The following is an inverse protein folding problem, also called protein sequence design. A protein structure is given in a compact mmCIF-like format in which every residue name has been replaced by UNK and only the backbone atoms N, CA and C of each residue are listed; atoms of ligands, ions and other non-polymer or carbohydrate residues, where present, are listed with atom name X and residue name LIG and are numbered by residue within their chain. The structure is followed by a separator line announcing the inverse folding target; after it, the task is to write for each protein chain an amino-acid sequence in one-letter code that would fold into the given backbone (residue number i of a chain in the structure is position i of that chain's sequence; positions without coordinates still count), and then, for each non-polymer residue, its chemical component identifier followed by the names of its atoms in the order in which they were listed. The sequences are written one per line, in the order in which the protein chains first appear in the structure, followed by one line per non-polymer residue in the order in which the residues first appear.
data_IF_859209103040
#
_entry.id   IF_859209103040
#
_cell.length_a   1.000
_cell.length_b   1.000
_cell.length_c   1.000
_cell.angle_alpha   90.00
_cell.angle_beta   90.00
_cell.angle_gamma   90.00
#
_symmetry.space_group_name_H-M   'P 1'
#
loop_
_entity.id
_entity.type
_entity.pdbx_description
1 polymer ?
#
# COMPACT_ATOMS: atom_id res chain seq x y z
N UNK A 1 -9.85 -3.30 -8.82
CA UNK A 1 -8.26 -2.90 -9.50
C UNK A 1 -8.55 -1.52 -9.16
N UNK A 2 -7.63 -1.05 -8.52
CA UNK A 2 -7.10 0.61 -8.57
C UNK A 2 -6.06 0.58 -9.09
N UNK A 3 -5.53 1.73 -9.52
CA UNK A 3 -4.12 2.41 -10.16
C UNK A 3 -3.37 3.21 -9.20
N UNK A 4 -2.45 3.56 -8.49
CA UNK A 4 -1.98 4.45 -8.23
C UNK A 4 -0.95 5.10 -9.11
N UNK A 5 -0.58 6.47 -9.33
CA UNK A 5 0.62 7.00 -9.61
C UNK A 5 1.19 7.71 -9.41
N UNK A 6 2.48 8.25 -8.67
CA UNK A 6 3.39 8.62 -8.14
C UNK A 6 4.56 9.21 -8.82
N UNK A 7 5.10 10.49 -8.40
CA UNK A 7 6.38 10.77 -8.69
C UNK A 7 7.35 11.16 -7.60
N UNK A 8 8.25 10.40 -7.78
CA UNK A 8 9.15 10.20 -6.03
C UNK A 8 10.23 11.29 -6.75
N UNK A 9 10.64 11.62 -7.77
CA UNK A 9 11.57 12.49 -8.28
C UNK A 9 11.15 13.27 -9.68
N UNK A 10 11.40 14.47 -9.62
CA UNK A 10 11.31 15.11 -11.27
C UNK A 10 11.71 14.00 -11.96
N UNK A 11 10.80 13.87 -13.16
CA UNK A 11 10.93 13.21 -14.34
C UNK A 11 11.07 11.68 -13.96
N UNK A 12 10.26 11.51 -13.20
CA UNK A 12 10.43 9.73 -12.71
C UNK A 12 8.64 9.49 -12.29
N UNK A 13 8.06 8.54 -13.07
CA UNK A 13 7.09 7.96 -12.96
C UNK A 13 6.79 6.55 -12.28
N UNK A 14 5.85 6.80 -11.30
CA UNK A 14 5.62 4.78 -10.95
C UNK A 14 4.18 4.81 -10.96
N UNK A 15 3.76 3.64 -11.49
CA UNK A 15 2.37 3.14 -11.86
C UNK A 15 2.29 1.96 -11.05
N UNK A 16 1.60 1.97 -10.05
CA UNK A 16 1.22 0.53 -9.31
C UNK A 16 -0.20 0.04 -9.54
N UNK A 17 -0.39 -1.30 -9.91
CA UNK A 17 -1.51 -1.59 -10.24
C UNK A 17 -2.19 -2.52 -8.96
N UNK A 18 -2.77 -1.77 -8.13
CA UNK A 18 -3.20 -2.36 -6.98
C UNK A 18 -4.32 -3.61 -7.13
N UNK A 19 -3.80 -4.37 -7.25
CA UNK A 19 -5.28 -6.14 -6.94
C UNK A 19 -6.02 -6.00 -5.62
N UNK A 20 -6.88 -6.78 -5.91
CA UNK A 20 -8.53 -6.74 -5.17
C UNK A 20 -7.52 -6.90 -3.79
N UNK A 21 -6.54 -8.37 -3.88
CA UNK A 21 -6.04 -8.80 -2.90
C UNK A 21 -4.74 -8.20 -2.05
N UNK A 22 -4.54 -7.63 -2.62
CA UNK A 22 -3.59 -5.98 -2.10
C UNK A 22 -4.44 -5.25 -1.06
N UNK A 23 -5.48 -4.85 -1.84
CA UNK A 23 -6.40 -3.78 -1.62
C UNK A 23 -6.98 -4.37 -0.09
N UNK A 24 -7.04 -5.81 0.11
CA UNK A 24 -7.77 -6.55 1.35
C UNK A 24 -6.81 -6.63 2.32
N UNK A 25 -5.14 -6.67 1.87
CA UNK A 25 -4.50 -7.11 3.20
C UNK A 25 -3.92 -5.36 3.41
N UNK A 26 -4.12 -4.76 2.75
CA UNK A 26 -4.02 -3.09 3.01
C UNK A 26 -5.09 -2.74 4.32
N UNK A 27 -6.23 -2.65 3.73
CA UNK A 27 -7.00 -3.03 4.73
C UNK A 27 -7.05 -3.81 6.34
N UNK A 28 -6.70 -5.26 5.96
CA UNK A 28 -6.16 -5.80 7.50
C UNK A 28 -5.47 -5.05 8.32
N UNK A 29 -3.92 -4.93 7.71
CA UNK A 29 -3.08 -3.92 7.88
C UNK A 29 -3.33 -2.69 9.17
N UNK A 30 -4.58 -1.31 8.50
CA UNK A 30 -4.83 -0.79 8.86
C UNK A 30 -5.84 -1.17 9.98
N UNK A 31 -6.43 -2.46 10.07
CA UNK A 31 -7.31 -2.64 10.83
C UNK A 31 -6.56 -3.23 12.11
N UNK A 32 -5.57 -4.04 11.98
CA UNK A 32 -4.66 -4.37 12.78
C UNK A 32 -3.87 -3.15 14.19
N UNK A 33 -3.23 -2.32 12.60
CA UNK A 33 -2.64 -0.99 13.40
C UNK A 33 -3.20 -0.63 14.57
N UNK A 34 -4.81 -0.58 14.80
CA UNK A 34 -5.38 0.04 15.51
C UNK A 34 -5.65 -0.96 16.67
N UNK A 35 -5.54 -1.67 16.80
CA UNK A 35 -5.22 -2.71 17.76
C UNK A 35 -3.45 -2.67 18.62
N UNK A 36 -3.54 -2.90 19.78
CA UNK A 36 -2.40 -3.00 20.71
C UNK A 36 -2.01 -4.69 20.42
N UNK A 37 -2.62 -5.63 19.69
CA UNK A 37 -2.09 -6.95 19.31
C UNK A 37 -0.92 -7.03 18.49
N UNK A 38 -0.68 -8.22 17.57
CA UNK A 38 0.28 -8.18 16.33
C UNK A 38 -0.39 -7.67 15.75
N UNK A 39 1.09 -7.22 14.45
CA UNK A 39 0.93 -6.64 13.21
C UNK A 39 0.54 -7.78 12.46
N UNK A 40 0.48 -7.41 10.89
CA UNK A 40 0.45 -8.29 10.09
C UNK A 40 1.64 -8.28 9.50
N UNK A 41 1.99 -10.07 8.99
CA UNK A 41 3.01 -10.60 8.51
C UNK A 41 3.05 -10.36 6.93
N UNK A 42 3.95 -9.26 7.18
CA UNK A 42 5.09 -8.81 5.33
C UNK A 42 4.99 -9.89 5.05
N UNK A 43 5.30 -10.94 5.10
CA UNK A 43 6.54 -11.98 4.67
C UNK A 43 5.68 -12.58 3.40
N UNK A 44 4.30 -13.14 3.88
CA UNK A 44 2.86 -13.49 3.32
C UNK A 44 1.80 -12.45 2.44
N UNK A 45 2.27 -11.55 2.50
CA UNK A 45 1.58 -10.66 2.31
C UNK A 45 1.56 -9.91 1.05
N UNK A 46 0.87 -9.75 0.47
CA UNK A 46 0.42 -9.52 -1.21
C UNK A 46 0.86 -8.27 -1.78
N UNK A 47 1.67 -6.81 -1.01
CA UNK A 47 2.56 -6.24 -0.89
C UNK A 47 4.14 -6.73 -1.02
N UNK A 48 4.37 -7.55 -0.82
CA UNK A 48 5.45 -8.05 -0.80
C UNK A 48 6.56 -7.75 -1.94
N UNK A 49 6.06 -8.47 -2.95
CA UNK A 49 6.47 -8.80 -4.04
C UNK A 49 6.43 -7.06 -4.97
N UNK A 50 5.91 -5.70 -4.36
CA UNK A 50 5.93 -4.78 -4.52
C UNK A 50 6.62 -4.05 -3.67
N UNK A 51 8.26 -3.95 -3.57
CA UNK A 51 9.02 -3.13 -2.76
C UNK A 51 10.33 -2.66 -3.50
N UNK A 52 10.77 -1.25 -2.70
CA UNK A 52 11.64 -1.12 -3.46
C UNK A 52 12.53 -0.68 -2.75
N UNK A 53 13.88 -1.12 -2.46
CA UNK A 53 14.73 -1.70 -1.67
C UNK A 53 14.12 -2.33 -0.59
N UNK A 54 14.49 -1.98 0.66
CA UNK A 54 13.63 -2.49 2.16
C UNK A 54 12.26 -1.93 2.33
N UNK A 55 11.61 -1.41 1.67
CA UNK A 55 10.16 -0.83 1.80
C UNK A 55 9.38 -0.91 1.14
N UNK A 56 8.26 -1.37 1.57
CA UNK A 56 7.04 -1.94 0.74
C UNK A 56 6.19 -0.87 0.30
N UNK A 57 5.86 -0.91 -0.91
CA UNK A 57 5.43 0.40 -1.45
C UNK A 57 3.79 1.03 -0.67
N UNK A 58 3.33 0.01 -0.21
CA UNK A 58 2.07 0.07 1.10
C UNK A 58 2.44 1.36 2.12
N UNK A 59 3.42 1.36 2.21
CA UNK A 59 4.00 2.03 3.84
C UNK A 59 4.50 3.61 3.18
N UNK A 60 4.54 4.10 1.54
CA UNK A 60 4.90 5.10 0.98
C UNK A 60 4.03 6.23 1.30
N UNK A 61 3.62 7.37 1.85
CA UNK A 61 3.20 7.98 2.40
C UNK A 61 1.57 8.55 1.25
N UNK A 62 2.05 9.01 0.11
CA UNK A 62 2.06 9.38 -1.21
C UNK A 62 0.55 7.97 -1.48
N UNK A 63 1.34 6.57 -1.23
CA UNK A 63 0.63 5.52 -1.33
C UNK A 63 -0.92 5.09 -0.17
N UNK A 64 -0.62 5.34 0.69
CA UNK A 64 -1.18 5.77 1.74
C UNK A 64 -2.11 6.32 1.40
N UNK A 65 -1.95 7.87 1.26
CA UNK A 65 -3.40 8.89 0.77
C UNK A 65 -3.72 8.06 0.04
N UNK A 66 -3.43 8.04 -1.57
CA UNK A 66 -4.31 7.65 -2.42
C UNK A 66 -5.03 6.19 -2.29
N UNK A 67 -4.60 5.63 -1.17
CA UNK A 67 -5.04 4.26 -0.72
C UNK A 67 -6.73 4.24 0.14
N UNK A 68 -6.71 5.82 0.86
CA UNK A 68 -7.41 6.17 1.62
C UNK A 68 -8.36 7.10 1.18
N UNK A 69 -8.12 7.72 0.58
CA UNK A 69 -8.81 9.17 -0.51
C UNK A 69 -10.46 8.43 -1.43
N UNK A 70 -9.63 7.98 -2.04
CA UNK A 70 -11.23 6.56 -2.71
C UNK A 70 -12.11 5.93 -1.98
N UNK A 71 -12.38 6.24 -0.43
CA UNK A 71 -13.13 5.97 0.62
C UNK A 71 -14.40 6.71 0.35
N UNK A 72 -14.34 8.43 -0.63
CA UNK A 72 -14.64 9.20 0.05
C UNK A 72 -15.72 9.58 -1.57
N UNK A 73 -15.86 8.52 -2.42
CA UNK A 73 -16.36 9.09 -3.64
C UNK A 73 -17.99 8.27 -3.75
#
# INVERSE_FOLDING_TARGET
MRKIKLFPAPHTELRLDVSDEMEKDYQECRRMAQSWDDGKDCNTCSWWPVEIEDTGLCEWPEVIRQMEEGKHG
#
